data_IF_372918743862
#
_entry.id   IF_372918743862
#
_cell.length_a   1.000
_cell.length_b   1.000
_cell.length_c   1.000
_cell.angle_alpha   90.00
_cell.angle_beta   90.00
_cell.angle_gamma   90.00
#
_symmetry.space_group_name_H-M   'P 1'
#
loop_
_entity.id
_entity.type
_entity.pdbx_description
1 polymer ?
#
# COMPACT_ATOMS: atom_id res chain seq x y z
N UNK A 1 14.06 -24.89 -20.19
CA UNK A 1 13.77 -24.50 -19.11
C UNK A 1 13.13 -23.31 -18.88
N UNK A 2 12.06 -22.66 -18.11
CA UNK A 2 10.88 -21.56 -18.40
C UNK A 2 11.91 -20.23 -18.13
N UNK A 3 11.50 -19.44 -18.65
CA UNK A 3 11.98 -17.92 -19.11
C UNK A 3 11.30 -17.24 -17.34
N UNK A 4 12.13 -16.89 -16.76
CA UNK A 4 11.58 -16.16 -15.51
C UNK A 4 11.01 -14.70 -15.90
N UNK A 5 10.34 -14.40 -15.30
CA UNK A 5 9.48 -12.88 -15.84
C UNK A 5 9.22 -12.15 -14.47
N UNK A 6 10.03 -10.92 -13.84
CA UNK A 6 10.10 -10.58 -12.77
C UNK A 6 9.10 -8.69 -13.21
N UNK A 7 8.70 -8.04 -12.29
CA UNK A 7 8.21 -6.88 -12.45
C UNK A 7 8.90 -6.04 -10.85
N UNK A 8 9.16 -4.57 -11.06
CA UNK A 8 9.23 -4.14 -9.75
C UNK A 8 7.90 -3.66 -8.88
N UNK A 9 7.78 -3.91 -7.51
CA UNK A 9 6.84 -3.64 -6.59
C UNK A 9 6.99 -2.88 -5.72
N UNK A 10 6.37 -1.53 -5.71
CA UNK A 10 6.90 -0.21 -4.81
C UNK A 10 6.31 -0.47 -3.41
N UNK A 11 7.40 -0.62 -2.25
CA UNK A 11 6.95 -1.29 -0.69
C UNK A 11 7.26 0.19 0.15
N UNK A 12 7.38 1.45 -0.05
CA UNK A 12 7.78 2.66 0.71
C UNK A 12 6.49 3.15 0.99
N UNK A 13 5.31 2.67 0.72
CA UNK A 13 4.12 3.42 0.65
C UNK A 13 3.76 4.26 0.00
N UNK A 14 2.57 5.10 0.42
CA UNK A 14 2.41 5.93 -1.34
C UNK A 14 2.48 7.43 -0.84
N UNK A 15 2.82 7.87 -1.92
CA UNK A 15 3.37 9.09 -1.97
C UNK A 15 2.59 10.43 -1.17
N UNK A 16 3.25 11.60 -1.27
CA UNK A 16 2.71 12.74 -0.51
C UNK A 16 1.51 13.30 -0.97
N UNK A 17 1.91 13.38 -2.55
CA UNK A 17 0.53 14.04 -3.42
C UNK A 17 0.46 12.78 -4.60
N UNK A 18 -0.83 13.11 -4.39
CA UNK A 18 -1.15 12.44 -5.57
C UNK A 18 -2.23 13.21 -7.11
N UNK A 19 -2.23 14.47 -6.31
CA UNK A 19 -2.54 15.03 -7.86
C UNK A 19 -2.16 16.32 -7.62
N UNK A 20 -1.92 16.83 -8.80
CA UNK A 20 -1.35 18.13 -8.95
C UNK A 20 -2.14 18.75 -10.73
N UNK A 21 -2.43 20.33 -10.36
CA UNK A 21 -2.64 20.69 -11.63
C UNK A 21 -4.08 19.83 -12.19
N UNK A 22 -4.09 19.66 -13.62
CA UNK A 22 -5.11 18.33 -13.95
C UNK A 22 -4.61 16.98 -14.15
N UNK A 23 -3.84 16.51 -13.13
CA UNK A 23 -3.12 14.93 -12.90
C UNK A 23 -3.56 14.58 -12.19
N UNK A 24 -3.89 13.24 -11.79
CA UNK A 24 -4.09 12.20 -11.18
C UNK A 24 -3.30 11.20 -11.42
N UNK A 25 -2.55 10.54 -10.24
CA UNK A 25 -2.17 9.62 -10.27
C UNK A 25 -2.44 8.27 -9.13
N UNK A 26 -2.56 6.90 -9.54
CA UNK A 26 -3.41 5.33 -9.05
C UNK A 26 -2.35 4.81 -9.12
N UNK A 27 -2.66 3.76 -8.11
CA UNK A 27 -2.41 2.12 -8.57
C UNK A 27 -0.45 2.30 -7.70
N UNK A 28 0.24 1.90 -8.65
CA UNK A 28 1.66 1.35 -8.23
C UNK A 28 2.60 2.76 -8.41
N UNK A 29 1.87 3.62 -9.45
CA UNK A 29 2.33 5.12 -9.71
C UNK A 29 2.40 6.02 -8.21
N UNK A 30 1.24 5.92 -7.82
CA UNK A 30 0.75 6.44 -6.40
C UNK A 30 1.30 5.78 -4.70
N UNK A 31 2.38 4.31 -5.09
CA UNK A 31 2.45 3.81 -4.02
C UNK A 31 1.32 2.89 -3.18
N UNK A 32 0.20 2.65 -4.10
CA UNK A 32 -1.06 2.18 -3.47
C UNK A 32 -0.51 0.70 -3.06
N UNK A 33 0.11 0.08 -3.01
CA UNK A 33 0.54 -1.26 -2.67
C UNK A 33 0.67 -1.81 -1.72
N UNK A 34 -0.17 -3.02 -0.71
CA UNK A 34 0.74 -3.44 0.71
C UNK A 34 2.26 -3.65 0.72
N UNK A 35 2.88 -2.83 1.17
CA UNK A 35 4.28 -3.18 0.85
C UNK A 35 4.47 -4.77 1.69
N UNK A 36 3.62 -5.47 2.86
CA UNK A 36 4.38 -6.86 3.51
C UNK A 36 4.18 -8.15 2.68
N UNK A 37 3.11 -7.80 1.66
CA UNK A 37 2.63 -8.93 0.72
C UNK A 37 2.67 -8.62 -0.87
N UNK A 38 3.02 -7.36 -1.21
CA UNK A 38 2.60 -7.33 -2.66
C UNK A 38 1.42 -6.55 -3.32
N UNK A 39 0.56 -6.87 -2.31
CA UNK A 39 -0.62 -7.12 -3.15
C UNK A 39 -1.09 -5.53 -3.41
N UNK A 40 -1.13 -5.34 -4.83
CA UNK A 40 -2.18 -4.04 -5.49
C UNK A 40 -3.09 -4.04 -6.10
N UNK A 41 -3.40 -5.41 -7.00
CA UNK A 41 -4.42 -4.91 -7.76
C UNK A 41 -5.63 -4.66 -7.53
N UNK A 42 -6.07 -4.76 -6.40
CA UNK A 42 -7.47 -4.43 -5.30
C UNK A 42 -7.60 -2.80 -5.26
N UNK A 43 -5.92 -2.44 -4.35
CA UNK A 43 -6.31 -0.98 -4.47
C UNK A 43 -5.70 -0.24 -5.68
N UNK A 44 -4.96 -0.77 -6.27
CA UNK A 44 -5.70 -0.06 -8.01
C UNK A 44 -6.73 0.03 -8.34
N UNK A 45 -7.82 -0.68 -8.60
CA UNK A 45 -9.28 -0.51 -8.98
C UNK A 45 -9.95 0.55 -8.32
N UNK A 46 -9.71 0.19 -6.40
CA UNK A 46 -10.37 1.09 -5.99
C UNK A 46 -10.22 2.35 -6.07
N UNK A 47 -8.41 2.41 -5.99
CA UNK A 47 -8.45 4.01 -6.41
C UNK A 47 -8.61 4.61 -7.92
N UNK A 48 -8.44 3.93 -9.22
CA UNK A 48 -8.39 4.24 -10.61
C UNK A 48 -10.64 4.64 -10.34
N UNK A 49 -11.30 3.52 -9.62
CA UNK A 49 -12.85 4.15 -9.53
C UNK A 49 -12.81 5.36 -9.49
N UNK A 50 -12.03 6.22 -7.70
CA UNK A 50 -12.15 6.87 -7.15
C UNK A 50 -11.69 8.00 -8.17
N UNK A 51 -10.85 7.72 -9.02
CA UNK A 51 -10.02 8.82 -9.76
C UNK A 51 -11.26 9.68 -10.99
N UNK A 52 -11.34 8.06 -11.33
CA UNK A 52 -12.33 8.13 -12.62
C UNK A 52 -13.83 9.21 -12.25
N UNK A 53 -14.39 8.67 -11.04
CA UNK A 53 -15.30 9.47 -10.70
C UNK A 53 -15.52 10.81 -10.38
N UNK A 54 -13.80 11.43 -9.76
CA UNK A 54 -13.39 12.53 -9.49
C UNK A 54 -13.31 13.25 -10.55
N UNK A 55 -12.74 12.93 -11.69
CA UNK A 55 -12.33 13.29 -13.15
C UNK A 55 -13.70 13.68 -13.58
N UNK A 56 -14.50 12.50 -13.75
CA UNK A 56 -15.93 13.18 -14.44
C UNK A 56 -17.07 14.05 -13.71
N UNK A 57 -16.85 14.53 -12.12
CA UNK A 57 -17.49 15.12 -11.56
C UNK A 57 -16.58 16.84 -11.91
N UNK A 58 -15.15 16.83 -12.33
CA UNK A 58 -14.32 17.56 -12.32
C UNK A 58 -14.81 18.56 -13.65
N UNK A 59 -14.63 17.66 -14.86
CA UNK A 59 -15.33 17.88 -15.89
C UNK A 59 -16.90 18.11 -16.35
N UNK A 60 -17.31 18.05 -15.29
CA UNK A 60 -18.83 18.30 -15.58
C UNK A 60 -19.48 19.35 -14.76
N UNK A 61 -19.07 19.44 -12.82
CA UNK A 61 -19.51 20.54 -12.00
C UNK A 61 -18.32 21.27 -11.36
N UNK A 62 -17.20 21.34 -12.43
CA UNK A 62 -16.06 21.80 -12.08
C UNK A 62 -15.48 21.48 -10.40
N UNK A 63 -16.19 20.47 -9.83
CA UNK A 63 -15.50 19.71 -8.41
C UNK A 63 -13.57 19.57 -8.49
N UNK A 64 -13.32 19.68 -7.48
CA UNK A 64 -11.56 19.88 -7.17
C UNK A 64 -11.48 18.41 -7.12
N UNK A 65 -10.29 18.54 -8.24
CA UNK A 65 -9.51 17.06 -8.47
C UNK A 65 -8.61 16.70 -6.64
N UNK A 66 -8.71 17.93 -6.17
CA UNK A 66 -8.14 17.43 -4.85
C UNK A 66 -9.01 15.96 -4.08
N UNK A 67 -10.32 16.17 -4.25
CA UNK A 67 -11.32 15.00 -3.76
C UNK A 67 -10.90 13.74 -3.77
N UNK A 68 -10.51 13.28 -4.77
CA UNK A 68 -9.88 12.37 -4.76
C UNK A 68 -8.64 11.72 -3.83
N UNK A 69 -7.39 12.80 -3.32
CA UNK A 69 -6.88 12.69 -2.80
C UNK A 69 -7.61 12.29 -1.36
N UNK A 70 -8.21 12.85 -1.10
CA UNK A 70 -8.79 13.20 0.42
C UNK A 70 -10.04 11.49 0.24
N UNK A 71 -10.61 11.36 -1.06
CA UNK A 71 -11.68 10.33 -0.74
C UNK A 71 -10.19 8.56 -0.83
N UNK A 72 -9.38 8.60 -1.58
CA UNK A 72 -8.93 7.32 -1.33
C UNK A 72 -7.89 7.14 0.32
N UNK A 73 -7.26 8.55 -0.16
CA UNK A 73 -6.41 8.46 1.51
C UNK A 73 -7.48 8.06 3.03
N UNK A 74 -8.99 8.63 3.01
CA UNK A 74 -10.00 7.70 3.96
C UNK A 74 -10.00 6.74 3.92
N UNK A 75 -9.89 5.57 2.61
CA UNK A 75 -10.49 4.67 2.45
C UNK A 75 -9.13 3.73 2.59
N UNK A 76 -7.63 4.28 2.45
CA UNK A 76 -6.40 3.12 2.23
C UNK A 76 -5.08 3.82 2.66
N UNK A 77 -5.09 4.61 2.92
CA UNK A 77 -3.71 5.91 3.67
C UNK A 77 -3.22 5.14 4.80
N UNK A 78 -4.11 4.62 5.97
CA UNK A 78 -3.67 4.13 7.53
C UNK A 78 -3.61 2.43 6.67
N UNK A 79 -4.25 1.75 6.57
CA UNK A 79 -3.28 0.31 6.02
C UNK A 79 -2.20 0.28 5.39
N UNK A 80 -1.94 1.18 4.46
CA UNK A 80 -0.74 1.83 3.24
C UNK A 80 0.12 1.63 4.34
N UNK A 81 0.14 2.49 4.93
CA UNK A 81 1.45 3.45 5.81
C UNK A 81 1.80 2.35 6.93
N UNK A 82 0.73 1.56 7.74
CA UNK A 82 0.83 0.39 8.86
C UNK A 82 1.76 -0.29 7.56
N UNK A 83 1.75 -0.75 6.66
CA UNK A 83 2.25 -1.83 5.54
C UNK A 83 3.68 -1.29 5.75
N UNK A 84 4.15 -0.33 4.98
CA UNK A 84 5.24 0.01 4.62
C UNK A 84 5.87 0.21 6.33
N UNK A 85 5.28 0.91 7.56
CA UNK A 85 5.86 0.78 8.70
C UNK A 85 6.52 -0.39 9.04
N UNK A 86 5.55 -1.74 9.27
CA UNK A 86 6.12 -2.64 9.35
C UNK A 86 6.77 -3.11 8.66
N UNK A 87 6.94 -3.31 7.50
CA UNK A 87 7.85 -3.85 6.50
C UNK A 87 9.36 -3.79 7.00
N UNK A 88 9.59 -1.98 7.19
CA UNK A 88 10.78 -1.32 7.59
C UNK A 88 11.11 -1.60 8.90
N UNK A 89 9.81 -2.37 9.86
CA UNK A 89 10.59 -3.16 11.02
C UNK A 89 11.12 -4.38 10.73
N UNK A 90 10.25 -5.02 9.83
CA UNK A 90 10.84 -6.71 9.59
C UNK A 90 11.88 -6.91 8.61
N UNK A 91 12.02 -5.51 8.10
CA UNK A 91 13.81 -5.77 7.43
C UNK A 91 14.84 -4.91 8.40
N UNK A 92 14.47 -4.37 9.24
CA UNK A 92 15.58 -3.70 10.56
C UNK A 92 15.85 -5.12 11.02
N UNK A 93 15.06 -5.86 11.72
CA UNK A 93 14.98 -6.26 12.91
C UNK A 93 14.73 -8.02 12.56
N UNK A 94 14.04 -8.82 11.71
CA UNK A 94 13.59 -9.71 11.67
C UNK A 94 14.68 -10.25 10.17
N UNK A 95 14.61 -9.81 9.30
CA UNK A 95 15.37 -10.60 8.50
C UNK A 95 16.71 -10.07 7.56
N UNK A 96 17.54 -9.92 9.01
CA UNK A 96 18.91 -10.18 9.11
C UNK A 96 19.48 -10.79 8.64
N UNK A 97 18.92 -12.23 9.08
CA UNK A 97 19.65 -13.76 9.27
C UNK A 97 18.54 -14.68 9.29
N UNK A 98 18.77 -16.03 8.64
CA UNK A 98 17.97 -17.16 8.88
C UNK A 98 17.43 -17.12 10.35
N UNK A 99 18.48 -17.06 11.43
CA UNK A 99 18.40 -17.10 12.98
C UNK A 99 17.77 -16.08 13.11
N UNK A 100 17.40 -15.12 13.44
CA UNK A 100 16.87 -13.91 13.93
C UNK A 100 15.48 -14.13 12.95
N UNK A 101 15.13 -14.45 11.33
CA UNK A 101 14.01 -14.63 11.14
C UNK A 101 13.08 -15.65 11.52
N UNK A 102 13.47 -16.77 12.13
CA UNK A 102 13.39 -18.33 13.09
C UNK A 102 12.57 -17.66 14.26
N UNK A 103 13.97 -16.59 14.95
CA UNK A 103 13.53 -16.14 16.41
C UNK A 103 12.03 -15.36 15.87
N UNK A 104 12.03 -14.51 15.19
CA UNK A 104 11.10 -13.57 14.81
C UNK A 104 9.75 -14.34 14.72
N UNK A 105 9.86 -15.24 13.94
CA UNK A 105 8.56 -16.07 13.39
C UNK A 105 8.09 -16.99 14.62
N UNK A 106 9.23 -17.50 15.68
CA UNK A 106 8.53 -18.37 16.91
C UNK A 106 7.60 -16.97 17.79
N UNK A 107 8.28 -15.87 18.09
CA UNK A 107 7.87 -14.76 18.93
C UNK A 107 6.58 -14.32 18.60
N UNK A 108 6.45 -13.87 16.99
CA UNK A 108 5.41 -13.51 16.40
C UNK A 108 4.12 -14.55 16.61
N UNK A 109 3.87 -15.63 16.11
CA UNK A 109 3.46 -17.15 16.38
C UNK A 109 1.87 -16.69 15.10
N UNK A 110 1.43 -17.61 15.22
CA UNK A 110 0.34 -17.74 14.08
C UNK A 110 -0.71 -16.51 14.04
N UNK A 111 -0.94 -16.69 15.30
CA UNK A 111 -1.50 -15.09 15.52
C UNK A 111 -1.46 -13.84 15.01
N UNK A 112 0.14 -13.29 15.13
CA UNK A 112 0.56 -12.23 15.22
C UNK A 112 0.82 -12.05 13.98
N UNK A 113 1.54 -12.93 13.29
CA UNK A 113 1.67 -13.02 11.55
C UNK A 113 0.49 -12.99 10.80
N UNK A 114 -0.75 -13.25 11.52
CA UNK A 114 -2.36 -13.47 10.46
C UNK A 114 -1.97 -11.82 10.75
N UNK A 115 -2.16 -11.13 11.52
CA UNK A 115 -2.06 -9.26 11.82
C UNK A 115 -0.97 -8.73 11.14
N UNK A 116 0.30 -8.68 11.14
CA UNK A 116 0.68 -8.33 10.37
C UNK A 116 0.66 -8.28 8.64
N UNK A 117 0.09 -9.64 8.20
CA UNK A 117 -0.30 -9.70 6.64
C UNK A 117 -1.66 -8.81 6.51
N UNK A 118 -2.58 -9.22 7.87
CA UNK A 118 -3.54 -7.93 7.32
C UNK A 118 -3.70 -6.99 7.53
N UNK A 119 -2.58 -6.22 7.83
CA UNK A 119 -2.21 -4.62 8.22
C UNK A 119 -2.64 -4.30 9.77
N UNK A 120 -2.84 -5.24 10.57
CA UNK A 120 -3.46 -4.96 12.15
C UNK A 120 -2.46 -4.79 12.62
N UNK A 121 -3.02 -4.35 14.00
CA UNK A 121 -1.52 -4.26 15.10
C UNK A 121 -1.06 -5.31 15.02
N UNK A 122 -0.01 -5.76 15.65
CA UNK A 122 1.13 -6.56 15.77
C UNK A 122 0.64 -7.26 16.84
N UNK A 123 0.76 -6.07 18.47
CA UNK A 123 1.10 -6.56 19.45
C UNK A 123 -0.46 -5.53 20.21
N UNK A 124 -1.12 -6.29 21.28
CA UNK A 124 -2.54 -5.17 22.63
C UNK A 124 -1.70 -3.93 22.17
#
# INVERSE_FOLDING_TARGET
EGKVYGKYVPSEGPIPKTVSGNGMVVGDAAGQVISVNGGGIPLAMIAGRICGQVAADNVINGASLQNYETQWREIMDSPLKMAALNKKLADTFAFRSDATTKMCMRILGKRRMGNLIRCKRIFP
#
